data_IF_704755081471
#
_entry.id   IF_704755081471
#
_cell.length_a   1.000
_cell.length_b   1.000
_cell.length_c   1.000
_cell.angle_alpha   90.00
_cell.angle_beta   90.00
_cell.angle_gamma   90.00
#
_symmetry.space_group_name_H-M   'P 1'
#
loop_
_entity.id
_entity.type
_entity.pdbx_description
1 polymer ?
#
# COMPACT_ATOMS: atom_id res chain seq x y z
N UNK A 1 9.30 0.42 3.82
CA UNK A 1 10.99 -0.85 4.46
C UNK A 1 12.21 -0.09 4.28
N UNK A 2 13.46 -0.10 5.31
CA UNK A 2 14.99 -0.09 4.72
C UNK A 2 15.21 -0.82 3.54
N UNK A 3 15.27 -0.56 2.94
CA UNK A 3 16.06 -1.11 1.56
C UNK A 3 17.09 -0.41 0.59
N UNK A 4 17.71 -1.26 -0.12
CA UNK A 4 18.55 -1.12 -1.47
C UNK A 4 18.18 0.05 -2.37
N UNK A 5 18.73 1.41 -2.40
CA UNK A 5 18.36 2.22 -3.60
C UNK A 5 18.65 1.69 -5.08
N UNK A 6 19.36 0.80 -4.94
CA UNK A 6 19.66 0.21 -6.95
C UNK A 6 19.20 -1.22 -7.06
N UNK A 7 19.10 -2.35 -6.10
CA UNK A 7 18.31 -3.54 -6.25
C UNK A 7 17.33 -3.31 -5.43
N UNK A 8 16.62 -2.75 -4.38
CA UNK A 8 15.20 -2.81 -3.61
C UNK A 8 15.53 -4.31 -2.82
N UNK A 9 16.73 -4.41 -2.52
CA UNK A 9 16.79 -6.24 -1.44
C UNK A 9 16.25 -5.17 -0.16
N UNK A 10 15.70 -5.44 0.63
CA UNK A 10 15.14 -5.11 1.93
C UNK A 10 16.22 -5.71 2.99
N UNK A 11 16.25 -5.15 3.99
CA UNK A 11 16.99 -4.96 5.15
C UNK A 11 16.25 -4.27 6.42
N UNK A 12 16.61 -5.41 7.61
CA UNK A 12 15.92 -4.84 9.20
C UNK A 12 17.47 -3.56 9.28
N UNK A 13 16.51 -2.72 10.26
CA UNK A 13 17.78 -1.77 10.71
C UNK A 13 18.97 -2.10 11.14
N UNK A 14 19.01 -3.11 12.20
CA UNK A 14 20.70 -3.90 12.75
C UNK A 14 21.08 -4.80 11.62
N UNK A 15 20.98 -5.27 10.47
CA UNK A 15 21.24 -5.72 9.25
C UNK A 15 21.55 -4.53 8.70
N UNK A 16 21.01 -2.97 8.63
CA UNK A 16 21.74 -2.45 7.68
C UNK A 16 22.79 -1.61 8.03
N UNK A 17 22.83 -1.48 9.68
CA UNK A 17 23.58 -1.06 10.62
C UNK A 17 25.50 -1.63 10.41
N UNK A 18 24.84 -3.07 10.84
CA UNK A 18 25.72 -3.92 10.46
C UNK A 18 26.54 -3.80 9.28
N UNK A 19 25.90 -3.98 8.26
CA UNK A 19 26.36 -3.95 6.78
C UNK A 19 27.05 -2.40 6.56
N UNK A 20 26.92 -1.46 7.29
CA UNK A 20 27.60 0.31 6.76
C UNK A 20 26.85 0.42 6.05
N UNK A 21 25.27 0.30 6.05
CA UNK A 21 24.76 0.82 4.81
C UNK A 21 25.03 0.55 3.93
N UNK A 22 25.29 -0.62 3.32
CA UNK A 22 25.55 -0.88 2.05
C UNK A 22 25.22 -2.42 1.80
N UNK A 23 24.65 -2.58 0.90
CA UNK A 23 24.04 -3.78 0.12
C UNK A 23 24.74 -5.17 0.05
N UNK A 24 24.22 -6.25 0.37
CA UNK A 24 24.96 -7.21 0.37
C UNK A 24 25.04 -7.56 -1.34
N UNK A 25 24.12 -7.70 -2.14
CA UNK A 25 23.91 -7.95 -3.14
C UNK A 25 24.60 -7.32 -4.24
N UNK A 26 24.74 -5.59 -4.54
CA UNK A 26 24.71 -5.22 -5.37
C UNK A 26 26.21 -3.91 -4.67
N UNK A 27 26.65 -3.63 -3.51
CA UNK A 27 26.77 -2.41 -2.65
C UNK A 27 26.77 -1.25 -3.38
N UNK A 28 25.00 -1.13 -3.33
CA UNK A 28 24.74 0.17 -3.19
C UNK A 28 24.27 0.52 -2.05
N UNK A 29 23.44 1.55 -1.74
CA UNK A 29 23.34 1.99 -0.68
C UNK A 29 21.91 2.05 -0.12
N UNK A 30 22.02 1.53 1.19
CA UNK A 30 20.44 0.94 2.01
C UNK A 30 20.00 2.29 2.89
N UNK A 31 19.06 2.68 2.50
CA UNK A 31 18.02 3.82 2.63
C UNK A 31 17.23 3.16 3.46
N UNK A 32 16.97 4.19 5.28
CA UNK A 32 16.17 4.06 5.88
C UNK A 32 14.96 4.05 5.25
N UNK A 33 13.92 3.46 5.21
CA UNK A 33 12.82 3.39 5.25
C UNK A 33 11.63 4.09 6.22
N UNK A 34 10.67 5.16 5.88
CA UNK A 34 10.02 5.73 6.36
C UNK A 34 9.00 5.44 7.74
N UNK A 35 8.87 4.31 7.67
CA UNK A 35 7.98 2.95 8.71
C UNK A 35 9.39 3.09 9.98
N UNK A 36 10.70 2.70 9.72
CA UNK A 36 11.44 2.49 10.21
C UNK A 36 11.77 3.84 10.80
N UNK A 37 12.17 4.90 10.30
CA UNK A 37 12.59 5.79 11.02
C UNK A 37 11.03 6.52 11.90
N UNK A 38 10.02 6.70 11.64
CA UNK A 38 8.75 6.56 12.43
C UNK A 38 9.17 6.07 14.11
N UNK A 39 9.43 4.51 13.86
CA UNK A 39 9.76 3.67 15.04
C UNK A 39 10.85 4.13 15.61
N UNK A 40 11.80 4.81 15.47
CA UNK A 40 13.13 5.32 15.66
C UNK A 40 12.25 6.54 16.86
N UNK A 41 11.53 7.39 16.16
CA UNK A 41 11.14 8.74 16.76
C UNK A 41 9.86 8.34 17.67
N UNK A 42 9.48 7.29 17.32
CA UNK A 42 8.13 7.79 18.47
C UNK A 42 8.64 7.13 19.85
N UNK A 43 7.87 8.44 20.74
CA UNK A 43 8.21 7.62 22.00
C UNK A 43 7.04 6.70 22.60
N UNK A 44 6.30 6.28 21.54
CA UNK A 44 4.99 4.94 22.10
C UNK A 44 5.08 4.00 21.30
N UNK A 45 4.60 2.84 21.84
CA UNK A 45 4.90 1.71 20.84
C UNK A 45 3.41 1.39 19.94
N UNK A 46 2.61 2.22 20.02
CA UNK A 46 1.24 2.33 19.43
C UNK A 46 0.64 3.94 19.41
N UNK A 47 0.27 4.55 18.48
CA UNK A 47 -0.35 6.05 17.76
C UNK A 47 -1.61 5.65 18.47
N UNK A 48 -2.01 6.40 19.39
CA UNK A 48 -3.58 6.59 19.68
C UNK A 48 -4.45 7.73 18.99
N UNK A 49 -5.58 7.33 18.75
CA UNK A 49 -6.16 8.30 17.79
C UNK A 49 -7.04 9.49 19.34
N UNK A 50 -6.18 10.66 19.49
CA UNK A 50 -7.04 11.25 20.38
C UNK A 50 -8.47 11.80 20.27
N UNK A 51 -9.19 11.33 21.52
CA UNK A 51 -10.74 11.73 21.34
C UNK A 51 -11.06 13.11 20.77
N UNK A 52 -10.22 14.07 21.35
CA UNK A 52 -11.20 15.12 20.95
C UNK A 52 -10.99 15.48 19.26
N UNK A 53 -10.37 14.50 18.38
CA UNK A 53 -9.97 15.05 16.94
C UNK A 53 -10.84 13.99 16.15
N UNK A 54 -11.56 14.85 14.69
CA UNK A 54 -12.35 13.96 14.55
C UNK A 54 -11.87 12.59 13.82
N UNK A 55 -12.59 11.60 13.01
CA UNK A 55 -12.66 10.36 12.69
C UNK A 55 -11.46 10.97 11.44
N UNK A 56 -10.45 10.15 10.97
CA UNK A 56 -10.01 9.80 9.56
C UNK A 56 -10.57 8.93 8.98
N UNK A 57 -10.00 8.79 7.21
CA UNK A 57 -10.23 7.78 6.68
C UNK A 57 -8.88 8.14 5.81
N UNK A 58 -8.54 6.29 5.77
CA UNK A 58 -7.09 6.45 4.33
C UNK A 58 -8.12 6.10 3.28
N UNK A 59 -7.53 6.97 2.48
CA UNK A 59 -8.26 6.55 0.70
C UNK A 59 -6.75 6.65 -0.16
N UNK A 60 -7.25 5.66 -1.34
CA UNK A 60 -6.58 5.61 -2.24
C UNK A 60 -6.99 6.48 -3.52
N UNK A 61 -6.67 7.31 -3.89
CA UNK A 61 -7.00 8.17 -5.32
C UNK A 61 -8.00 6.98 -6.05
N UNK A 62 -8.57 7.50 -6.52
CA UNK A 62 -9.35 6.58 -7.48
C UNK A 62 -8.26 6.16 -9.14
N UNK A 63 -7.63 6.97 -9.72
CA UNK A 63 -6.72 6.78 -10.14
C UNK A 63 -6.17 5.32 -9.79
N UNK A 64 -5.36 5.37 -8.78
CA UNK A 64 -4.54 3.91 -8.39
C UNK A 64 -5.65 2.92 -8.40
N UNK A 65 -6.95 2.79 -8.00
CA UNK A 65 -7.50 2.19 -7.99
C UNK A 65 -7.89 1.87 -9.23
N UNK A 66 -8.56 2.55 -10.16
CA UNK A 66 -8.53 2.43 -11.86
C UNK A 66 -7.13 1.97 -12.50
N UNK A 67 -6.38 2.38 -11.97
CA UNK A 67 -4.62 1.54 -12.67
C UNK A 67 -4.80 -0.01 -12.04
N UNK A 68 -5.00 -0.36 -11.55
CA UNK A 68 -5.27 -1.69 -10.74
C UNK A 68 -6.46 -2.53 -11.45
N UNK A 69 -7.35 -1.84 -11.88
CA UNK A 69 -8.44 -2.48 -12.71
C UNK A 69 -7.71 -3.04 -13.61
N UNK A 70 -7.40 -1.98 -14.32
CA UNK A 70 -7.04 -2.16 -15.68
C UNK A 70 -5.84 -3.26 -16.10
N UNK A 71 -4.77 -3.00 -14.95
CA UNK A 71 -3.69 -3.85 -14.71
C UNK A 71 -2.56 -2.89 -15.61
N UNK A 72 -2.68 -1.56 -15.82
CA UNK A 72 -1.84 -0.98 -16.25
C UNK A 72 -0.84 -0.69 -15.33
N UNK A 73 0.23 -0.03 -15.85
CA UNK A 73 1.52 0.42 -15.36
C UNK A 73 1.49 2.07 -14.85
N UNK A 74 0.50 2.47 -14.93
CA UNK A 74 0.68 4.01 -14.22
C UNK A 74 -0.72 4.60 -13.72
N UNK A 75 -0.81 5.48 -13.28
CA UNK A 75 -2.28 6.07 -13.19
C UNK A 75 -1.94 7.22 -14.15
N UNK A 76 -0.78 7.79 -14.86
CA UNK A 76 -0.69 8.77 -15.62
C UNK A 76 -0.95 8.19 -17.44
N UNK A 77 -1.33 6.84 -17.75
CA UNK A 77 -2.21 6.43 -18.57
C UNK A 77 -3.22 7.13 -19.41
N UNK A 78 -3.47 7.12 -20.80
CA UNK A 78 -4.67 7.85 -21.45
C UNK A 78 -5.78 6.86 -20.62
N UNK A 79 -5.74 5.66 -20.50
CA UNK A 79 -6.80 4.82 -20.54
C UNK A 79 -7.47 5.14 -19.15
N UNK A 80 -5.93 5.14 -17.99
CA UNK A 80 -6.62 5.39 -16.74
C UNK A 80 -7.24 6.99 -16.49
N UNK A 81 -6.66 7.89 -17.21
CA UNK A 81 -7.47 8.79 -16.81
C UNK A 81 -8.36 9.09 -17.60
N UNK A 82 -8.79 8.67 -18.88
CA UNK A 82 -10.04 8.72 -19.22
C UNK A 82 -11.58 8.10 -18.69
N UNK A 83 -10.79 6.94 -18.11
CA UNK A 83 -11.74 6.30 -17.15
C UNK A 83 -11.87 7.06 -16.06
N UNK A 84 -10.80 7.74 -15.30
CA UNK A 84 -11.27 8.67 -14.49
C UNK A 84 -12.31 10.08 -14.76
N UNK A 85 -11.48 10.32 -15.69
CA UNK A 85 -12.74 11.76 -16.10
C UNK A 85 -13.99 11.33 -16.24
N UNK A 86 -14.40 10.00 -16.36
CA UNK A 86 -15.48 9.35 -16.99
C UNK A 86 -16.17 9.79 -15.15
N UNK A 87 -15.77 9.09 -14.57
CA UNK A 87 -16.36 8.90 -12.96
C UNK A 87 -16.32 10.19 -12.73
N UNK A 88 -15.70 10.93 -12.71
CA UNK A 88 -15.86 12.43 -12.47
C UNK A 88 -16.74 13.03 -12.78
N UNK A 89 -16.80 13.51 -13.89
CA UNK A 89 -18.07 14.22 -14.40
C UNK A 89 -19.05 13.73 -14.20
N UNK A 90 -19.39 12.24 -14.50
CA UNK A 90 -21.07 11.79 -14.26
C UNK A 90 -21.70 11.72 -12.43
N UNK A 91 -20.58 11.80 -11.56
CA UNK A 91 -20.51 11.26 -10.12
C UNK A 91 -20.49 12.61 -9.25
N UNK A 92 -19.73 13.85 -10.23
CA UNK A 92 -19.46 15.12 -9.86
C UNK A 92 -18.55 15.08 -9.62
N UNK A 93 -17.76 14.32 -8.25
CA UNK A 93 -16.06 14.22 -7.83
C UNK A 93 -15.75 13.23 -7.41
N UNK A 94 -14.24 13.32 -6.66
CA UNK A 94 -13.77 12.18 -6.76
C UNK A 94 -14.22 11.37 -5.23
N UNK A 95 -14.46 11.74 -4.59
CA UNK A 95 -14.86 11.96 -3.16
C UNK A 95 -16.22 10.69 -2.97
N UNK A 96 -17.10 11.43 -3.49
CA UNK A 96 -18.48 10.94 -3.69
C UNK A 96 -18.20 9.53 -4.41
N UNK A 97 -17.34 9.42 -5.48
CA UNK A 97 -17.00 7.76 -6.42
C UNK A 97 -16.35 6.84 -5.24
N UNK A 98 -15.20 7.66 -3.83
CA UNK A 98 -14.77 6.50 -3.41
C UNK A 98 -15.58 6.31 -1.60
N UNK A 99 -16.92 7.12 -1.78
CA UNK A 99 -17.12 6.91 -0.16
C UNK A 99 -18.78 6.34 -0.62
N UNK A 100 -19.17 7.35 -0.97
CA UNK A 100 -20.71 7.36 -0.97
C UNK A 100 -21.84 6.39 -2.05
N UNK A 101 -21.19 6.79 -3.80
CA UNK A 101 -21.49 6.26 -4.70
C UNK A 101 -22.29 4.91 -4.64
N UNK A 102 -23.26 4.44 -5.31
CA UNK A 102 -24.17 3.15 -4.85
C UNK A 102 -23.17 2.29 -6.07
N UNK A 103 -23.00 1.30 -5.55
CA UNK A 103 -22.45 0.12 -6.31
C UNK A 103 -23.13 -0.04 -7.79
N UNK A 104 -24.48 0.22 -7.65
CA UNK A 104 -25.52 0.27 -9.46
C UNK A 104 -24.96 1.78 -10.00
N UNK A 105 -25.02 2.82 -9.06
CA UNK A 105 -24.12 3.90 -9.68
C UNK A 105 -22.63 3.89 -10.58
N UNK A 106 -21.83 3.43 -9.59
CA UNK A 106 -20.34 2.67 -10.48
C UNK A 106 -20.70 2.03 -11.51
N UNK A 107 -21.84 0.94 -11.68
CA UNK A 107 -21.75 -0.44 -12.42
C UNK A 107 -21.80 0.45 -13.41
N UNK A 108 -23.16 1.15 -13.92
CA UNK A 108 -23.44 1.41 -15.10
C UNK A 108 -22.40 2.47 -15.63
N UNK A 109 -21.70 2.34 -15.12
CA UNK A 109 -19.85 3.67 -16.10
C UNK A 109 -19.21 2.44 -16.65
N UNK A 110 -18.89 1.53 -15.23
CA UNK A 110 -17.80 0.24 -15.42
C UNK A 110 -17.45 -0.51 -14.28
N UNK A 111 -18.07 -1.97 -14.75
CA UNK A 111 -18.35 -2.44 -13.70
C UNK A 111 -16.87 -2.99 -13.07
N UNK A 112 -16.22 -3.53 -13.60
CA UNK A 112 -14.82 -3.81 -12.91
C UNK A 112 -13.92 -2.55 -12.36
N UNK A 113 -14.24 -1.49 -12.76
CA UNK A 113 -13.91 -0.42 -11.66
C UNK A 113 -14.64 -0.59 -10.50
N UNK A 114 -16.11 -0.61 -10.41
CA UNK A 114 -17.24 -0.23 -9.44
C UNK A 114 -16.84 -1.62 -8.35
N UNK A 115 -16.46 -2.81 -8.78
CA UNK A 115 -16.29 -4.03 -7.96
C UNK A 115 -14.76 -3.32 -7.25
N UNK A 116 -13.96 -3.20 -8.00
CA UNK A 116 -12.47 -2.53 -6.99
C UNK A 116 -12.70 -1.60 -6.13
N UNK A 117 -13.23 -0.36 -6.47
CA UNK A 117 -14.05 0.33 -5.64
C UNK A 117 -14.69 0.39 -4.56
N UNK A 118 -15.77 -1.09 -4.02
CA UNK A 118 -16.55 -1.70 -3.58
C UNK A 118 -15.65 -2.64 -2.76
N UNK A 119 -14.67 -3.15 -3.29
CA UNK A 119 -13.34 -4.09 -2.56
C UNK A 119 -12.88 -3.02 -1.49
N UNK A 120 -12.41 -2.09 -2.26
CA UNK A 120 -11.25 -1.03 -1.30
C UNK A 120 -12.31 -0.48 -0.24
N UNK A 121 -13.48 -0.36 -0.04
CA UNK A 121 -14.48 0.55 0.55
C UNK A 121 -14.82 -0.79 2.10
N UNK A 122 -14.48 -2.12 1.42
CA UNK A 122 -14.68 -2.88 2.45
C UNK A 122 -13.56 -3.90 2.89
N UNK A 123 -12.53 -3.07 3.09
CA UNK A 123 -11.43 -2.74 3.12
C UNK A 123 -10.54 -4.45 2.90
N UNK A 124 -10.68 -4.52 1.95
CA UNK A 124 -10.09 -5.55 1.23
C UNK A 124 -8.81 -5.24 0.20
N UNK A 125 -8.00 -4.62 0.73
CA UNK A 125 -6.69 -4.14 0.05
C UNK A 125 -5.43 -4.33 1.08
N UNK A 126 -4.13 -4.69 0.55
CA UNK A 126 -3.50 -4.75 1.18
C UNK A 126 -2.36 -3.98 0.47
N UNK A 127 -1.31 -3.16 0.65
CA UNK A 127 -0.26 -2.63 0.71
C UNK A 127 1.17 -3.27 1.24
N UNK A 128 1.59 -3.66 -0.55
CA UNK A 128 3.06 -4.31 -0.27
C UNK A 128 3.76 -3.06 -0.01
N UNK A 129 4.62 -2.97 0.92
CA UNK A 129 5.20 -1.97 1.48
C UNK A 129 6.66 -1.48 0.23
N UNK A 130 6.81 -0.44 -0.04
CA UNK A 130 7.90 0.19 -0.31
C UNK A 130 9.13 0.30 -0.13
N UNK A 131 10.31 0.36 -0.60
CA UNK A 131 11.53 0.86 -0.25
C UNK A 131 12.27 1.41 -0.94
N UNK A 132 14.00 1.64 -0.48
CA UNK A 132 14.56 2.19 -1.42
C UNK A 132 14.68 3.33 -2.20
N UNK A 133 13.31 4.24 -2.48
CA UNK A 133 13.03 5.20 -3.11
C UNK A 133 12.12 4.71 -4.21
N UNK A 134 11.50 3.48 -4.08
CA UNK A 134 10.13 3.48 -4.51
C UNK A 134 9.12 3.14 -3.48
N UNK A 135 7.69 3.12 -4.28
CA UNK A 135 6.57 3.77 -3.50
C UNK A 135 6.27 2.17 -2.90
N UNK A 136 5.34 2.66 -2.06
CA UNK A 136 4.31 0.34 -2.28
C UNK A 136 3.14 0.50 -3.11
N UNK A 137 2.97 -0.87 -3.15
CA UNK A 137 1.37 -0.73 -4.06
C UNK A 137 1.11 -1.29 -3.59
N UNK A 138 -0.62 -0.80 -3.81
CA UNK A 138 -1.85 -1.37 -3.41
C UNK A 138 -2.33 -2.65 -4.04
N UNK A 139 -2.70 -4.02 -3.56
CA UNK A 139 -3.50 -4.88 -4.11
C UNK A 139 -4.97 -5.14 -3.22
N UNK A 140 -5.80 -5.09 -4.67
CA UNK A 140 -7.22 -4.83 -4.48
C UNK A 140 -7.85 -6.20 -4.55
N UNK A 141 -8.22 -7.02 -3.96
CA UNK A 141 -8.90 -8.24 -3.93
C UNK A 141 -10.44 -8.71 -3.91
N UNK A 142 -10.69 -9.12 -4.52
CA UNK A 142 -12.03 -9.37 -5.16
C UNK A 142 -12.71 -9.91 -3.73
N UNK A 143 -11.98 -11.08 -3.07
CA UNK A 143 -12.55 -11.67 -2.12
C UNK A 143 -12.05 -11.65 -0.94
N UNK A 144 -12.63 -11.80 0.41
CA UNK A 144 -12.00 -12.13 1.47
C UNK A 144 -10.98 -13.26 1.62
N UNK A 145 -11.02 -13.92 1.18
CA UNK A 145 -10.13 -15.44 1.19
C UNK A 145 -8.79 -14.94 0.18
N UNK A 146 -9.25 -14.48 -0.65
CA UNK A 146 -8.05 -13.98 -1.39
C UNK A 146 -7.06 -12.68 -0.38
N UNK A 147 -7.43 -12.23 0.47
CA UNK A 147 -7.12 -11.02 1.21
C UNK A 147 -6.13 -11.93 2.26
N UNK A 148 -6.79 -12.71 2.72
CA UNK A 148 -6.15 -13.76 3.73
C UNK A 148 -4.97 -14.77 3.29
N UNK A 149 -5.07 -14.91 1.94
CA UNK A 149 -3.86 -15.81 1.11
C UNK A 149 -3.09 -14.84 0.79
N UNK A 150 -3.22 -13.86 0.46
CA UNK A 150 -2.06 -13.19 -0.01
C UNK A 150 -1.23 -12.13 1.33
N UNK A 151 -2.21 -11.70 1.92
CA UNK A 151 -1.36 -11.47 3.42
C UNK A 151 -0.53 -12.79 4.03
N UNK A 152 -0.85 -13.58 3.63
CA UNK A 152 0.28 -14.65 4.61
C UNK A 152 1.42 -15.20 3.18
N UNK A 153 1.40 -14.81 2.37
CA UNK A 153 2.05 -14.62 1.30
C UNK A 153 3.06 -13.79 1.20
N UNK A 154 2.38 -12.68 1.28
CA UNK A 154 3.55 -11.41 1.96
C UNK A 154 4.47 -11.50 3.43
N UNK A 155 3.83 -12.07 4.57
CA UNK A 155 3.75 -11.97 5.46
C UNK A 155 5.61 -13.40 5.12
N UNK A 156 5.46 -14.52 4.34
CA UNK A 156 6.59 -15.44 3.65
C UNK A 156 7.59 -14.75 3.53
N UNK A 157 7.31 -13.76 2.28
CA UNK A 157 8.17 -13.00 1.63
C UNK A 157 8.80 -12.21 2.33
N UNK A 158 8.35 -11.70 3.38
CA UNK A 158 9.07 -10.00 4.25
C UNK A 158 9.56 -11.04 5.51
N UNK A 159 9.05 -12.50 5.76
CA UNK A 159 10.33 -12.90 6.76
C UNK A 159 11.06 -13.59 6.22
N UNK A 160 11.57 -14.33 5.16
CA UNK A 160 12.68 -14.53 4.65
C UNK A 160 13.49 -13.13 4.84
N UNK A 161 13.26 -12.09 4.96
CA UNK A 161 13.77 -10.96 5.10
C UNK A 161 14.30 -10.69 6.90
N UNK A 162 13.63 -11.31 7.39
CA UNK A 162 13.87 -11.15 9.32
C UNK A 162 14.19 -12.06 9.65
N UNK A 163 14.34 -13.42 9.28
CA UNK A 163 15.19 -14.82 9.90
C UNK A 163 16.60 -14.42 9.92
N UNK A 164 17.44 -13.35 9.48
CA UNK A 164 18.70 -13.09 9.73
C UNK A 164 18.89 -12.45 10.62
N UNK A 165 18.11 -11.68 11.93
CA UNK A 165 17.69 -10.70 12.66
C UNK A 165 16.47 -10.90 13.08
N UNK A 166 16.58 -11.47 14.14
CA UNK A 166 15.38 -11.59 15.64
C UNK A 166 14.44 -10.38 15.76
N UNK A 167 13.76 -9.91 14.85
CA UNK A 167 12.79 -8.61 14.48
C UNK A 167 11.39 -9.50 14.26
N UNK A 168 10.69 -8.46 15.14
CA UNK A 168 9.34 -8.65 15.25
C UNK A 168 8.53 -8.47 13.81
N UNK A 169 7.76 -9.47 13.21
CA UNK A 169 7.04 -9.53 12.07
C UNK A 169 5.69 -8.52 12.45
N UNK A 170 5.23 -8.09 11.10
CA UNK A 170 4.14 -6.93 10.65
C UNK A 170 2.96 -7.46 11.62
N UNK A 171 2.80 -8.59 11.70
CA UNK A 171 1.87 -8.69 13.02
C UNK A 171 1.74 -8.04 13.93
N UNK A 172 2.38 -7.99 14.58
CA UNK A 172 2.39 -7.07 15.70
C UNK A 172 2.34 -5.69 15.97
N UNK A 173 1.43 -5.37 14.59
CA UNK A 173 1.11 -3.79 14.23
C UNK A 173 -0.61 -3.35 14.07
N UNK A 174 -1.12 -4.31 14.55
CA UNK A 174 -2.75 -4.62 14.30
C UNK A 174 -3.24 -4.53 16.31
#
# INVERSE_FOLDING_TARGET
>A
CTACNACFAKYSIGQAEQLKWKCLNCRGEIKRGVADRIAMLSDTPAGVHPKFRPPYMHMLPLAEIIQVALGDKSTNTKAVQSKWINFVERLGNEIYVLVDAKESELAEIDREIASKVISFREGRVLYIPGGGGEYGKPIICDTQEELERKKVELARELSGVSEIAGQKTLGQFT
#
